data_IF_635183162289
#
_entry.id   IF_635183162289
#
_cell.length_a   1.000
_cell.length_b   1.000
_cell.length_c   1.000
_cell.angle_alpha   90.00
_cell.angle_beta   90.00
_cell.angle_gamma   90.00
#
_symmetry.space_group_name_H-M   'P 1'
#
loop_
_entity.id
_entity.type
_entity.pdbx_description
1 polymer ?
#
# COMPACT_ATOMS: atom_id res chain seq x y z
N UNK A 1 48.61 27.91 10.85
CA UNK A 1 47.25 27.16 11.10
C UNK A 1 46.22 27.66 10.51
N UNK A 2 45.05 26.68 10.36
CA UNK A 2 43.73 26.78 9.67
C UNK A 2 43.21 27.80 10.74
N UNK A 3 42.11 28.75 10.72
CA UNK A 3 41.61 29.38 11.69
C UNK A 3 40.55 28.00 12.51
N UNK A 4 40.47 28.67 14.01
CA UNK A 4 39.46 27.30 14.74
C UNK A 4 38.07 27.32 14.00
N UNK A 5 37.17 26.25 13.00
CA UNK A 5 36.26 26.48 12.12
C UNK A 5 35.16 26.58 13.44
N UNK A 6 34.08 27.00 13.43
CA UNK A 6 32.95 27.04 14.18
C UNK A 6 31.93 26.05 13.98
N UNK A 7 32.07 24.96 15.31
CA UNK A 7 31.53 23.70 14.93
C UNK A 7 30.01 24.58 14.94
N UNK A 8 28.98 24.03 14.17
CA UNK A 8 27.47 24.04 13.93
C UNK A 8 27.03 23.11 15.12
N UNK A 9 25.78 23.33 15.57
CA UNK A 9 25.46 22.32 16.35
C UNK A 9 24.03 21.71 15.29
N UNK A 10 24.06 20.58 15.00
CA UNK A 10 22.90 19.96 14.35
C UNK A 10 21.96 20.05 15.60
N UNK A 11 20.84 20.29 15.37
CA UNK A 11 19.61 20.29 16.45
C UNK A 11 18.60 19.48 15.53
N UNK A 12 18.03 18.77 15.95
CA UNK A 12 16.60 17.92 15.52
C UNK A 12 15.47 19.15 16.41
N UNK A 13 14.41 18.67 15.49
CA UNK A 13 13.01 19.41 16.16
C UNK A 13 13.37 18.56 17.71
N UNK A 14 12.94 19.95 18.28
CA UNK A 14 12.38 19.24 19.72
C UNK A 14 11.09 18.41 19.80
N UNK A 15 10.62 18.64 19.50
CA UNK A 15 9.46 17.61 19.77
C UNK A 15 9.37 16.15 19.93
N UNK A 16 11.03 15.69 19.20
CA UNK A 16 11.54 13.98 18.74
C UNK A 16 11.55 13.62 20.44
N UNK A 17 12.13 14.90 21.43
CA UNK A 17 12.28 14.00 22.81
C UNK A 17 10.99 13.33 23.58
N UNK A 18 9.37 14.21 22.91
CA UNK A 18 7.88 13.69 22.99
C UNK A 18 7.89 11.99 22.62
N UNK A 19 8.71 11.81 21.33
CA UNK A 19 8.19 10.43 21.19
C UNK A 19 9.76 9.16 21.56
N UNK A 20 9.89 9.44 22.70
CA UNK A 20 10.91 8.29 23.32
C UNK A 20 9.91 7.05 24.20
N UNK A 21 10.43 6.25 24.01
CA UNK A 21 9.78 5.04 24.74
C UNK A 21 8.07 4.84 23.86
N UNK A 22 7.51 5.69 22.91
CA UNK A 22 6.33 5.49 22.50
C UNK A 22 6.07 4.25 21.23
N UNK A 23 5.36 3.05 21.32
CA UNK A 23 5.67 2.09 20.52
C UNK A 23 5.45 2.49 19.18
N UNK A 24 5.85 1.33 18.07
CA UNK A 24 6.08 1.65 16.57
C UNK A 24 6.88 2.18 16.13
N UNK A 25 7.28 2.21 14.86
CA UNK A 25 8.33 2.78 14.01
C UNK A 25 7.27 4.52 13.38
N UNK A 26 8.58 5.37 13.31
CA UNK A 26 7.56 6.79 12.44
C UNK A 26 7.73 6.50 10.85
N UNK A 27 6.60 7.39 10.71
CA UNK A 27 6.87 7.23 9.12
C UNK A 27 7.15 8.46 8.97
N UNK A 28 8.11 8.83 8.62
CA UNK A 28 7.99 10.78 8.07
C UNK A 28 7.66 10.96 6.42
N UNK A 29 7.00 12.37 6.38
CA UNK A 29 6.48 12.78 4.69
C UNK A 29 7.63 14.04 4.85
N UNK A 30 7.30 13.93 3.68
CA UNK A 30 8.54 13.07 2.77
C UNK A 30 9.36 12.75 3.36
N UNK A 31 9.76 11.07 3.32
CA UNK A 31 10.80 10.32 3.40
C UNK A 31 12.34 10.96 3.69
N UNK A 32 12.73 10.46 4.64
CA UNK A 32 14.40 10.83 4.57
C UNK A 32 15.08 10.89 3.01
N UNK A 33 16.03 11.56 2.53
CA UNK A 33 16.72 11.78 1.18
C UNK A 33 17.80 10.83 1.98
N UNK A 34 18.82 10.52 0.96
CA UNK A 34 19.77 10.11 0.89
C UNK A 34 20.95 11.68 1.20
N UNK A 35 22.38 10.86 2.26
CA UNK A 35 22.90 11.99 2.81
C UNK A 35 22.38 13.21 4.18
N UNK A 36 21.18 12.69 4.35
CA UNK A 36 21.04 13.88 5.93
C UNK A 36 21.20 13.19 6.95
N UNK A 37 21.91 14.10 7.82
CA UNK A 37 22.50 13.66 9.05
C UNK A 37 21.19 13.58 10.33
N UNK A 38 20.18 14.65 9.69
CA UNK A 38 19.19 14.96 10.73
C UNK A 38 18.11 13.95 11.05
N UNK A 39 17.67 13.50 10.34
CA UNK A 39 17.04 12.17 10.51
C UNK A 39 17.97 10.79 11.23
N UNK A 40 18.73 10.65 11.08
CA UNK A 40 20.00 10.01 12.47
C UNK A 40 20.08 10.05 13.70
N UNK A 41 20.07 11.51 13.61
CA UNK A 41 20.13 12.35 14.85
C UNK A 41 18.66 12.69 15.40
N UNK A 42 17.82 12.41 14.67
CA UNK A 42 15.94 12.09 15.12
C UNK A 42 16.25 10.71 15.63
N UNK A 43 16.46 9.96 15.09
CA UNK A 43 16.41 8.19 15.52
C UNK A 43 17.13 7.94 16.63
N UNK A 44 18.36 8.51 17.15
CA UNK A 44 19.26 8.13 17.89
C UNK A 44 18.47 8.97 19.27
N UNK A 45 17.47 10.27 19.03
CA UNK A 45 16.82 11.04 20.25
C UNK A 45 15.58 10.34 20.87
N UNK A 46 14.95 9.39 19.63
CA UNK A 46 13.33 9.13 20.04
C UNK A 46 13.79 7.52 20.20
N UNK A 47 14.54 6.91 19.65
CA UNK A 47 15.20 5.45 19.71
C UNK A 47 13.98 4.92 19.15
N UNK A 48 13.28 5.27 18.01
CA UNK A 48 12.41 4.50 17.54
C UNK A 48 12.93 3.54 16.12
N UNK A 49 12.36 3.10 15.47
CA UNK A 49 12.54 2.93 13.78
C UNK A 49 11.85 4.12 13.06
N UNK A 50 12.58 4.20 12.17
CA UNK A 50 12.13 5.21 10.83
C UNK A 50 12.05 4.32 9.75
N UNK A 51 11.02 4.19 9.27
CA UNK A 51 11.08 3.86 7.84
C UNK A 51 11.73 4.11 6.74
N UNK A 52 12.46 3.31 6.36
CA UNK A 52 13.43 3.08 4.82
C UNK A 52 14.83 3.76 5.95
N UNK A 53 14.69 4.37 6.70
CA UNK A 53 15.92 4.08 8.12
C UNK A 53 16.85 5.25 7.17
N UNK A 54 17.94 5.48 7.92
CA UNK A 54 19.13 6.15 7.11
C UNK A 54 20.15 5.48 7.27
N UNK A 55 20.49 5.24 6.07
CA UNK A 55 21.75 4.49 5.26
C UNK A 55 23.04 5.79 4.28
N UNK A 56 23.69 5.58 4.42
CA UNK A 56 24.85 5.94 4.00
C UNK A 56 24.89 5.31 1.78
N UNK A 57 24.27 4.44 1.36
CA UNK A 57 23.68 3.67 0.98
C UNK A 57 21.93 3.11 1.26
N UNK A 58 21.22 3.84 0.49
CA UNK A 58 19.65 3.13 0.44
C UNK A 58 19.81 1.88 0.02
N UNK A 59 19.25 0.45 0.78
CA UNK A 59 19.22 -0.74 -0.11
C UNK A 59 17.87 -0.76 -0.33
N UNK A 60 17.54 -1.15 -1.66
CA UNK A 60 16.46 -1.49 -2.41
C UNK A 60 15.60 -1.80 -1.44
N UNK A 61 14.26 -0.83 -0.95
CA UNK A 61 13.47 -0.72 -0.15
C UNK A 61 11.87 -0.58 -0.70
N UNK A 62 11.35 -2.53 -0.88
CA UNK A 62 10.14 -2.65 -1.64
C UNK A 62 8.66 -2.21 -1.09
N UNK A 63 9.15 -1.25 0.08
CA UNK A 63 7.99 -0.92 0.93
C UNK A 63 6.89 -0.27 0.26
N UNK A 64 7.81 1.07 -0.88
CA UNK A 64 6.71 2.05 -1.98
C UNK A 64 6.08 1.56 -2.95
N UNK A 65 6.06 0.47 -2.95
CA UNK A 65 5.76 -0.68 -4.27
C UNK A 65 4.99 -1.72 -3.54
N UNK A 66 5.64 -2.25 -2.90
CA UNK A 66 4.41 -3.18 -2.20
C UNK A 66 3.17 -3.33 -1.05
N UNK A 67 3.73 -1.67 -0.31
CA UNK A 67 2.48 -1.63 0.51
C UNK A 67 1.21 -0.10 0.01
N UNK A 68 0.04 -0.39 -0.45
CA UNK A 68 -0.84 0.20 -0.97
C UNK A 68 -0.46 1.64 -0.18
N UNK A 69 -1.24 1.63 0.82
CA UNK A 69 -1.23 2.51 2.02
C UNK A 69 -0.02 3.64 2.24
N UNK A 70 0.98 2.86 2.54
CA UNK A 70 2.01 3.34 2.73
C UNK A 70 2.89 4.08 1.74
N UNK A 71 2.74 3.73 0.35
CA UNK A 71 3.21 3.99 -1.04
C UNK A 71 2.22 5.58 -1.05
N UNK A 72 1.24 5.38 -1.00
CA UNK A 72 0.50 7.20 -1.17
C UNK A 72 1.43 7.65 -0.43
N UNK A 73 1.58 7.77 1.21
CA UNK A 73 2.47 8.50 2.12
C UNK A 73 3.80 8.73 1.98
N UNK A 74 4.64 7.96 1.21
CA UNK A 74 5.88 7.89 0.57
C UNK A 74 6.06 8.58 -0.32
N UNK A 75 5.46 8.25 -1.51
CA UNK A 75 5.31 9.05 -2.57
C UNK A 75 4.62 10.53 -2.43
N UNK A 76 4.18 10.76 -1.61
CA UNK A 76 2.92 12.00 -1.38
C UNK A 76 2.18 12.11 -2.72
N UNK A 77 1.48 11.10 -2.69
CA UNK A 77 0.56 10.92 -4.23
C UNK A 77 -1.18 10.65 -3.59
N UNK A 78 -1.96 11.61 -4.54
CA UNK A 78 -3.36 11.14 -3.90
C UNK A 78 -3.77 10.18 -5.39
N UNK A 79 -3.63 8.71 -5.44
CA UNK A 79 -4.27 8.33 -6.12
C UNK A 79 -5.81 8.15 -6.74
N UNK A 80 -6.54 8.26 -7.48
CA UNK A 80 -7.77 8.77 -7.76
C UNK A 80 -8.83 7.67 -7.35
N UNK A 81 -8.28 6.23 -7.13
CA UNK A 81 -8.91 5.22 -6.99
C UNK A 81 -8.52 4.75 -5.87
N UNK A 82 -9.30 4.29 -4.67
CA UNK A 82 -9.50 3.38 -3.68
C UNK A 82 -7.64 2.72 -3.64
N UNK A 83 -6.89 3.26 -2.52
CA UNK A 83 -5.72 2.83 -1.86
C UNK A 83 -5.60 1.27 -1.76
N UNK A 84 -6.97 0.52 -1.39
CA UNK A 84 -6.54 -0.89 -1.30
C UNK A 84 -8.17 -1.17 -2.08
N UNK A 85 -8.26 -2.63 -2.27
CA UNK A 85 -9.25 -3.68 -3.20
C UNK A 85 -10.68 -3.47 -1.61
N UNK A 86 -11.56 -3.53 -2.84
CA UNK A 86 -13.18 -3.08 -1.76
C UNK A 86 -13.17 -4.50 -0.87
N UNK A 87 -13.91 -3.93 0.09
CA UNK A 87 -14.66 -5.09 1.48
C UNK A 87 -14.01 -4.97 2.68
N UNK A 88 -12.36 -4.33 2.63
CA UNK A 88 -11.65 -4.02 4.20
C UNK A 88 -11.01 -3.03 4.51
N UNK A 89 -12.07 -2.01 4.04
CA UNK A 89 -11.35 -0.72 3.81
C UNK A 89 -10.67 0.31 4.57
N UNK A 90 -10.55 -0.12 5.56
CA UNK A 90 -10.06 0.46 6.97
C UNK A 90 -8.26 0.69 6.82
N UNK A 91 -8.22 2.45 6.13
CA UNK A 91 -6.44 2.57 6.04
C UNK A 91 -5.39 2.34 7.21
N UNK A 92 -6.13 1.76 8.63
CA UNK A 92 -5.69 2.05 9.91
C UNK A 92 -4.51 0.57 9.75
N UNK A 93 -5.68 -0.61 9.35
CA UNK A 93 -4.88 -1.88 9.27
C UNK A 93 -3.80 -2.11 8.76
N UNK A 94 -3.36 -1.28 7.26
CA UNK A 94 -2.48 -1.60 6.78
C UNK A 94 -1.16 -0.71 7.45
N UNK A 95 -1.55 0.05 8.44
CA UNK A 95 -0.67 1.45 9.05
C UNK A 95 -0.10 0.07 10.45
N UNK A 96 -1.18 -0.30 11.08
CA UNK A 96 -1.04 -0.86 12.24
C UNK A 96 0.00 -2.36 11.95
N UNK A 97 -0.23 -2.99 10.77
CA UNK A 97 0.09 -3.89 10.32
C UNK A 97 1.91 -4.15 9.89
N UNK A 98 2.21 -3.02 9.06
CA UNK A 98 3.53 -2.43 9.13
C UNK A 98 3.90 -1.77 10.45
N UNK A 99 3.46 -1.50 11.80
CA UNK A 99 3.88 -1.33 12.65
C UNK A 99 3.90 0.02 12.86
N UNK A 100 3.14 1.15 11.89
CA UNK A 100 3.50 2.76 11.78
C UNK A 100 3.01 3.04 13.28
N UNK A 101 3.49 3.88 14.24
CA UNK A 101 3.02 3.75 15.20
C UNK A 101 2.76 5.86 15.21
N UNK A 102 3.84 6.77 15.16
CA UNK A 102 3.69 7.61 14.34
C UNK A 102 3.82 8.11 13.16
N UNK A 103 3.01 9.21 12.77
CA UNK A 103 3.15 9.86 11.41
C UNK A 103 3.97 11.36 11.61
N UNK A 104 4.90 11.66 11.27
CA UNK A 104 5.46 12.84 11.23
C UNK A 104 5.43 13.66 10.05
N UNK A 105 5.08 14.71 9.67
CA UNK A 105 5.00 15.41 8.75
C UNK A 105 5.71 16.77 8.61
N UNK A 106 6.84 17.10 7.99
CA UNK A 106 7.40 18.00 7.47
C UNK A 106 7.53 18.98 6.74
N UNK A 107 6.52 20.12 6.59
CA UNK A 107 6.12 21.50 6.46
C UNK A 107 7.41 21.65 5.14
N UNK A 108 8.60 21.84 5.89
CA UNK A 108 9.87 22.65 5.70
C UNK A 108 10.26 22.05 4.38
N UNK A 109 10.36 20.35 4.27
CA UNK A 109 10.63 19.77 3.48
C UNK A 109 10.02 19.16 2.60
N UNK A 110 8.91 19.31 2.16
CA UNK A 110 7.64 19.49 1.20
C UNK A 110 7.35 20.64 0.18
N UNK A 111 7.62 20.52 -1.07
CA UNK A 111 7.36 20.81 -2.01
C UNK A 111 6.21 22.03 -2.34
N UNK A 112 6.25 23.39 -2.22
CA UNK A 112 5.30 24.40 -2.14
C UNK A 112 3.61 23.58 -2.99
N UNK A 113 4.33 22.85 -4.31
CA UNK A 113 2.84 22.26 -4.95
C UNK A 113 2.18 21.22 -4.40
N UNK A 114 3.22 20.28 -3.43
CA UNK A 114 2.41 19.11 -2.87
C UNK A 114 1.99 19.71 -1.46
N UNK A 115 1.90 20.77 -1.29
CA UNK A 115 1.25 21.22 0.57
C UNK A 115 -0.10 20.80 0.00
N UNK A 116 -0.28 21.40 -0.70
CA UNK A 116 -2.64 21.44 -0.79
C UNK A 116 -2.74 19.84 -0.67
N UNK A 117 -1.99 18.75 -1.09
CA UNK A 117 -2.42 17.54 -0.92
C UNK A 117 -2.17 16.50 0.36
N UNK A 118 -1.36 17.51 1.27
CA UNK A 118 -0.70 16.54 2.67
C UNK A 118 -2.47 16.25 3.13
N UNK A 119 -3.05 17.39 3.56
CA UNK A 119 -4.51 17.35 4.20
C UNK A 119 -5.51 16.71 3.68
N UNK A 120 -5.41 16.43 2.34
CA UNK A 120 -6.33 15.39 1.84
C UNK A 120 -5.37 13.75 1.81
N UNK A 121 -4.61 13.56 1.59
CA UNK A 121 -3.88 12.46 2.00
C UNK A 121 -3.91 12.14 3.32
N UNK A 122 -3.53 12.88 3.90
CA UNK A 122 -3.40 12.35 5.86
C UNK A 122 -5.17 12.16 6.31
N UNK A 123 -6.15 12.84 5.97
CA UNK A 123 -7.55 12.32 5.81
C UNK A 123 -7.98 11.34 5.35
N UNK A 124 -7.15 10.96 4.22
CA UNK A 124 -7.57 9.34 3.24
C UNK A 124 -7.13 8.20 4.44
N UNK A 125 -5.91 8.34 4.90
CA UNK A 125 -5.01 7.57 5.39
C UNK A 125 -5.51 7.43 6.96
N UNK A 126 -5.90 8.51 7.48
CA UNK A 126 -5.65 8.59 9.54
C UNK A 126 -7.52 9.56 9.19
N UNK A 127 -8.60 8.87 8.94
CA UNK A 127 -9.50 9.42 8.79
C UNK A 127 -10.04 10.26 9.96
N UNK A 128 -10.48 11.19 10.34
CA UNK A 128 -10.95 11.96 11.03
C UNK A 128 -9.53 11.94 12.58
N UNK A 129 -8.48 11.96 12.15
CA UNK A 129 -7.39 11.91 13.24
C UNK A 129 -6.64 13.58 12.97
N UNK A 130 -6.93 13.97 14.26
CA UNK A 130 -6.12 15.30 14.08
C UNK A 130 -4.55 15.36 14.67
N UNK A 131 -3.68 16.42 14.40
CA UNK A 131 -2.19 15.99 14.62
C UNK A 131 -2.46 16.71 16.33
N UNK A 132 -1.44 15.44 17.56
CA UNK A 132 -1.16 15.57 18.35
C UNK A 132 -0.29 16.77 18.88
N UNK A 133 0.59 17.31 17.96
CA UNK A 133 1.88 18.46 17.72
C UNK A 133 1.38 18.87 16.37
N UNK A 134 1.84 20.28 16.42
CA UNK A 134 2.02 21.01 15.21
C UNK A 134 2.34 22.84 15.01
N UNK A 135 3.36 22.80 14.32
CA UNK A 135 3.86 24.16 14.60
C UNK A 135 4.25 24.51 13.14
N UNK A 136 5.44 25.56 12.55
CA UNK A 136 5.50 26.01 11.56
C UNK A 136 6.61 24.96 10.65
N UNK A 137 6.81 23.88 11.12
CA UNK A 137 8.09 23.16 10.45
C UNK A 137 7.39 21.60 10.59
N UNK A 138 6.66 21.03 11.56
CA UNK A 138 5.90 19.85 11.50
C UNK A 138 4.23 19.63 12.13
N UNK A 139 4.50 18.19 11.80
CA UNK A 139 2.78 18.13 12.50
C UNK A 139 3.19 16.56 12.86
N UNK A 140 2.56 16.42 13.84
CA UNK A 140 2.69 15.03 14.12
C UNK A 140 1.42 14.37 15.08
N UNK A 141 0.91 13.21 14.60
CA UNK A 141 -0.12 12.38 14.32
C UNK A 141 -0.03 10.97 14.91
N UNK A 142 -0.48 10.76 15.95
CA UNK A 142 -0.48 9.46 16.49
C UNK A 142 -1.47 8.27 15.57
N UNK A 143 -0.67 7.22 15.22
CA UNK A 143 -1.92 6.10 14.51
C UNK A 143 -2.56 5.66 15.61
N UNK A 144 -3.83 5.73 15.41
CA UNK A 144 -4.26 4.65 16.31
C UNK A 144 -4.78 2.92 15.81
N UNK A 145 -5.07 2.06 17.19
CA UNK A 145 -4.94 0.95 17.12
C UNK A 145 -6.42 0.56 16.55
N UNK A 146 -6.60 0.00 15.67
CA UNK A 146 -7.86 -1.15 14.12
C UNK A 146 -7.56 -2.37 14.60
N UNK A 147 -9.19 -2.83 14.44
CA UNK A 147 -8.89 -4.21 14.14
C UNK A 147 -8.13 -5.33 13.49
N UNK A 148 -7.34 -6.02 13.65
CA UNK A 148 -6.61 -6.57 12.39
C UNK A 148 -7.72 -7.52 11.61
N UNK A 149 -7.95 -6.94 10.28
CA UNK A 149 -8.82 -7.75 9.45
C UNK A 149 -7.52 -8.06 8.01
N UNK A 150 -8.10 -9.24 7.11
CA UNK A 150 -7.27 -9.22 5.81
C UNK A 150 -7.65 -7.31 5.01
N UNK A 151 -6.68 -7.67 4.49
CA UNK A 151 -6.69 -6.58 3.54
C UNK A 151 -5.71 -6.89 1.81
N UNK A 152 -6.42 -6.01 0.57
CA UNK A 152 -5.46 -6.40 -0.18
C UNK A 152 -5.61 -4.99 -1.56
N UNK A 153 -4.35 -4.50 -2.02
CA UNK A 153 -4.04 -3.84 -3.07
C UNK A 153 -3.13 -4.29 -3.94
N UNK A 154 -3.62 -3.49 -5.27
CA UNK A 154 -2.90 -3.14 -6.28
C UNK A 154 -1.53 -2.94 -5.84
N UNK A 155 -0.32 -4.10 -6.60
CA UNK A 155 1.49 -3.29 -6.17
C UNK A 155 2.22 -3.28 -7.55
N UNK A 156 3.29 -3.33 -6.85
CA UNK A 156 4.61 -3.14 -8.33
C UNK A 156 4.11 -2.31 -9.48
N UNK A 157 4.90 -2.19 -10.69
CA UNK A 157 4.89 -1.79 -11.99
C UNK A 157 4.18 -2.25 -12.62
N UNK A 158 3.20 -3.47 -12.70
CA UNK A 158 2.73 -4.21 -13.92
C UNK A 158 1.21 -3.25 -14.36
N UNK A 159 1.11 -2.29 -12.80
CA UNK A 159 -0.81 -1.69 -13.51
C UNK A 159 0.07 -0.03 -13.83
N UNK A 160 -0.96 0.32 -14.78
CA UNK A 160 -0.92 1.65 -15.44
C UNK A 160 -2.13 2.42 -14.17
N UNK A 161 -2.01 3.50 -14.33
CA UNK A 161 -2.37 4.43 -13.13
C UNK A 161 -4.13 4.50 -13.47
N UNK A 162 -4.58 4.59 -12.90
CA UNK A 162 -6.38 4.10 -12.87
C UNK A 162 -6.95 5.27 -14.03
N UNK A 163 -7.81 4.50 -14.82
CA UNK A 163 -8.55 5.69 -15.89
C UNK A 163 -10.21 5.37 -15.33
N UNK A 164 -10.88 6.76 -15.73
CA UNK A 164 -12.51 6.55 -15.59
C UNK A 164 -13.08 7.03 -16.50
N UNK A 165 -13.94 6.59 -16.45
CA UNK A 165 -14.97 7.29 -17.95
C UNK A 165 -16.28 8.21 -16.89
N UNK A 166 -16.13 8.28 -15.37
CA UNK A 166 -16.93 8.70 -14.37
C UNK A 166 -18.30 7.91 -14.02
N UNK A 167 -18.43 6.62 -14.94
CA UNK A 167 -19.41 5.92 -14.06
C UNK A 167 -18.27 4.76 -13.27
N UNK A 168 -17.63 4.36 -14.64
CA UNK A 168 -16.37 3.12 -13.68
C UNK A 168 -15.15 3.76 -13.74
N UNK A 169 -14.28 2.53 -12.91
CA UNK A 169 -12.68 3.29 -12.58
C UNK A 169 -12.20 1.56 -13.08
N UNK A 170 -11.30 2.09 -13.97
CA UNK A 170 -10.62 0.93 -13.90
C UNK A 170 -8.69 0.66 -14.17
N UNK A 171 -8.30 -0.46 -14.18
CA UNK A 171 -6.67 0.04 -13.83
C UNK A 171 -6.38 -1.24 -15.39
N UNK A 172 -5.72 -0.71 -16.04
CA UNK A 172 -5.06 -1.49 -17.03
C UNK A 172 -3.47 -2.24 -16.69
N UNK A 173 -3.80 -3.56 -17.19
CA UNK A 173 -2.27 -4.16 -16.34
C UNK A 173 -1.56 -4.35 -18.19
N UNK A 174 -0.25 -4.38 -17.91
CA UNK A 174 0.94 -4.97 -18.80
C UNK A 174 0.19 -6.57 -18.83
N UNK A 175 1.77 -6.92 -19.14
CA UNK A 175 2.07 -8.00 -19.40
C UNK A 175 1.91 -9.32 -18.01
N UNK A 176 2.15 -8.48 -17.24
CA UNK A 176 2.56 -8.70 -15.58
C UNK A 176 1.86 -7.85 -14.89
N UNK A 177 0.87 -8.26 -13.86
CA UNK A 177 0.10 -8.00 -13.05
C UNK A 177 0.45 -8.18 -11.43
N UNK A 178 0.29 -7.41 -10.46
CA UNK A 178 0.27 -8.17 -8.67
C UNK A 178 -0.51 -7.88 -7.82
N UNK A 179 -1.11 -8.20 -7.13
CA UNK A 179 -2.15 -7.97 -5.85
C UNK A 179 -1.15 -8.42 -5.02
N UNK A 180 -1.04 -7.90 -3.68
CA UNK A 180 -0.84 -8.21 -2.19
C UNK A 180 -2.18 -8.19 -1.34
N UNK A 181 -2.16 -9.53 -0.89
CA UNK A 181 -2.90 -9.79 -0.11
C UNK A 181 -2.62 -10.02 1.41
N UNK A 182 -2.98 -9.09 2.15
CA UNK A 182 -2.30 -9.57 3.98
C UNK A 182 -3.92 -10.09 4.64
N UNK A 183 -2.72 -11.14 5.37
CA UNK A 183 -3.95 -11.29 6.91
C UNK A 183 -2.94 -11.27 8.25
N UNK A 184 -3.52 -9.85 8.78
CA UNK A 184 -2.89 -9.71 9.94
C UNK A 184 -2.90 -10.32 10.91
N UNK A 185 -4.08 -11.25 11.02
CA UNK A 185 -4.49 -12.16 12.19
C UNK A 185 -3.07 -13.32 12.31
N UNK A 186 -3.60 -14.04 13.77
CA UNK A 186 -2.42 -14.97 14.30
C UNK A 186 -2.79 -16.31 13.29
N UNK A 187 -4.16 -16.62 13.08
CA UNK A 187 -4.98 -17.72 12.44
C UNK A 187 -5.01 -17.38 10.91
N UNK A 188 -5.12 -19.09 10.13
CA UNK A 188 -5.67 -18.80 8.82
C UNK A 188 -6.98 -18.82 8.70
N UNK A 189 -7.19 -17.73 7.34
CA UNK A 189 -8.49 -17.40 7.14
C UNK A 189 -9.01 -17.85 5.41
N UNK A 190 -9.82 -18.22 5.64
CA UNK A 190 -10.68 -18.77 4.38
C UNK A 190 -11.16 -17.02 3.74
N UNK A 191 -10.38 -16.87 2.89
CA UNK A 191 -10.80 -15.88 1.96
C UNK A 191 -11.53 -16.07 0.66
N UNK A 192 -12.59 -15.22 0.05
CA UNK A 192 -12.76 -14.97 -1.41
C UNK A 192 -12.38 -13.74 -2.32
N UNK A 193 -11.36 -13.49 -3.27
CA UNK A 193 -10.94 -12.59 -3.97
C UNK A 193 -11.89 -13.18 -4.92
N UNK A 194 -12.81 -11.87 -5.15
CA UNK A 194 -13.31 -11.51 -6.85
C UNK A 194 -12.85 -10.60 -7.47
N UNK A 195 -12.17 -11.13 -8.99
CA UNK A 195 -11.86 -9.95 -9.93
C UNK A 195 -13.31 -9.78 -10.61
N UNK A 196 -13.00 -8.61 -11.26
CA UNK A 196 -13.66 -8.17 -12.99
C UNK A 196 -13.12 -8.02 -13.47
N UNK A 197 -12.82 -8.25 -14.47
CA UNK A 197 -11.93 -7.67 -16.12
C UNK A 197 -12.74 -7.74 -16.94
N UNK A 198 -11.73 -7.26 -18.27
CA UNK A 198 -12.08 -7.85 -19.72
C UNK A 198 -10.85 -7.51 -20.36
N UNK A 199 -10.54 -7.84 -21.54
CA UNK A 199 -9.59 -7.90 -22.42
C UNK A 199 -9.37 -7.14 -23.35
N UNK A 200 -7.79 -6.59 -23.62
CA UNK A 200 -7.54 -5.62 -24.28
C UNK A 200 -7.76 -6.28 -25.77
N UNK A 201 -8.48 -5.21 -26.14
CA UNK A 201 -8.50 -5.89 -28.32
C UNK A 201 -8.77 -7.40 -28.53
N UNK A 202 -9.42 -7.99 -27.63
CA UNK A 202 -10.11 -9.28 -27.65
C UNK A 202 -9.66 -10.56 -26.37
N UNK A 203 -10.38 -11.77 -26.76
CA UNK A 203 -9.98 -12.43 -24.88
C UNK A 203 -8.72 -12.54 -24.79
N UNK A 204 -8.30 -12.84 -23.47
CA UNK A 204 -7.07 -13.41 -22.57
C UNK A 204 -7.39 -14.27 -21.85
N UNK A 205 -6.04 -15.19 -22.30
CA UNK A 205 -5.41 -16.27 -21.03
C UNK A 205 -5.03 -16.34 -20.04
N UNK A 206 -5.30 -15.86 -19.15
CA UNK A 206 -4.35 -15.21 -17.64
C UNK A 206 -4.15 -16.02 -16.81
N UNK A 207 -2.85 -16.33 -16.89
CA UNK A 207 -1.91 -17.38 -15.99
C UNK A 207 -2.20 -16.72 -14.52
N UNK A 208 -2.68 -17.62 -13.41
CA UNK A 208 -2.60 -16.88 -12.06
C UNK A 208 -1.80 -17.96 -11.24
N UNK A 209 -0.53 -16.91 -10.75
CA UNK A 209 -0.18 -17.68 -9.24
C UNK A 209 -0.02 -16.76 -7.95
N UNK A 210 -0.36 -17.89 -7.02
CA UNK A 210 -0.27 -17.59 -5.55
C UNK A 210 0.58 -17.71 -4.96
N UNK A 211 1.94 -16.94 -4.35
CA UNK A 211 2.61 -16.85 -3.43
C UNK A 211 3.85 -17.88 -4.63
N UNK A 212 3.96 -17.59 -5.78
CA UNK A 212 4.75 -18.34 -7.15
C UNK A 212 4.15 -19.43 -7.89
N UNK A 213 3.33 -20.50 -6.68
CA UNK A 213 3.08 -21.45 -7.25
C UNK A 213 1.84 -21.30 -8.27
N UNK A 214 1.33 -22.04 -8.85
CA UNK A 214 0.69 -21.81 -9.98
C UNK A 214 -0.81 -22.14 -9.49
N UNK A 215 -1.74 -21.01 -9.60
CA UNK A 215 -3.11 -21.27 -8.97
C UNK A 215 -4.34 -21.47 -9.80
N UNK A 216 -3.77 -21.13 -11.38
CA UNK A 216 -4.61 -21.60 -12.18
C UNK A 216 -4.82 -21.20 -13.61
N UNK A 217 -5.77 -21.21 -14.34
CA UNK A 217 -5.89 -20.13 -15.39
C UNK A 217 -6.90 -19.07 -15.27
N UNK A 218 -7.53 -18.03 -15.95
CA UNK A 218 -8.65 -17.24 -15.97
C UNK A 218 -8.63 -16.59 -17.30
N UNK A 219 -10.04 -17.21 -17.83
CA UNK A 219 -10.43 -16.65 -19.05
C UNK A 219 -10.62 -15.29 -19.39
N UNK A 220 -10.37 -14.19 -19.60
CA UNK A 220 -10.81 -12.92 -19.71
C UNK A 220 -11.41 -12.56 -21.12
N UNK A 221 -12.46 -12.18 -21.30
CA UNK A 221 -13.52 -11.90 -22.87
C UNK A 221 -13.26 -10.82 -22.81
N UNK A 222 -13.44 -10.37 -23.87
CA UNK A 222 -13.49 -8.83 -24.49
C UNK A 222 -14.46 -8.22 -23.67
N UNK A 223 -15.08 -9.07 -23.37
CA UNK A 223 -16.66 -8.15 -22.66
C UNK A 223 -15.95 -8.45 -20.95
N UNK A 224 -16.65 -8.07 -19.83
CA UNK A 224 -16.59 -7.85 -18.20
C UNK A 224 -16.73 -9.54 -18.39
N UNK A 225 -15.71 -9.81 -17.64
CA UNK A 225 -15.62 -11.19 -16.77
C UNK A 225 -15.34 -11.63 -15.83
N UNK A 226 -15.82 -12.25 -14.90
CA UNK A 226 -15.41 -12.45 -13.61
C UNK A 226 -14.39 -13.62 -13.34
N UNK A 227 -13.63 -13.82 -11.91
CA UNK A 227 -13.12 -14.93 -10.89
C UNK A 227 -13.48 -14.68 -9.70
N UNK A 228 -13.93 -15.59 -9.28
CA UNK A 228 -13.12 -15.74 -7.75
C UNK A 228 -12.59 -16.87 -7.18
N UNK A 229 -11.68 -16.55 -6.62
CA UNK A 229 -10.11 -17.19 -6.03
C UNK A 229 -10.54 -17.38 -4.48
N UNK A 230 -11.00 -18.54 -3.93
CA UNK A 230 -11.14 -19.31 -2.57
C UNK A 230 -9.71 -19.77 -2.18
N UNK A 231 -9.16 -18.91 -1.34
CA UNK A 231 -7.92 -19.01 -0.64
C UNK A 231 -8.31 -19.09 0.82
N UNK A 232 -7.44 -20.29 1.20
CA UNK A 232 -6.71 -20.40 2.87
C UNK A 232 -5.60 -19.52 3.12
N UNK A 233 -6.06 -18.12 3.05
CA UNK A 233 -4.68 -17.32 3.38
C UNK A 233 -4.33 -17.65 4.86
N UNK A 234 -3.39 -17.86 5.19
CA UNK A 234 -2.11 -18.49 6.38
C UNK A 234 -2.04 -16.74 6.65
N UNK A 235 -1.76 -16.59 8.06
CA UNK A 235 -0.85 -15.13 8.71
C UNK A 235 0.48 -14.74 8.22
N UNK A 236 0.31 -13.55 7.51
CA UNK A 236 1.42 -12.85 6.64
C UNK A 236 0.57 -11.80 5.34
N UNK A 237 1.73 -12.27 4.35
CA UNK A 237 1.45 -11.23 3.24
C UNK A 237 1.47 -12.27 2.47
N UNK A 238 1.00 -12.55 1.34
CA UNK A 238 0.75 -13.55 -0.18
C UNK A 238 0.77 -12.52 -1.22
N UNK A 239 0.67 -13.06 -2.54
CA UNK A 239 1.16 -12.41 -3.86
C UNK A 239 0.45 -13.16 -4.95
N UNK A 240 -0.78 -12.50 -4.89
CA UNK A 240 -1.32 -12.98 -6.42
C UNK A 240 -0.43 -12.13 -7.87
N UNK A 241 0.17 -13.04 -8.43
CA UNK A 241 0.67 -12.45 -9.65
C UNK A 241 -0.27 -12.94 -11.13
N UNK A 242 -0.86 -12.10 -11.85
CA UNK A 242 -1.19 -12.19 -12.93
C UNK A 242 -0.44 -12.05 -14.22
N UNK A 243 -0.50 -13.34 -14.88
CA UNK A 243 0.42 -13.32 -16.13
C UNK A 243 -0.58 -13.25 -17.42
N UNK A 244 -0.30 -12.48 -18.60
CA UNK A 244 -1.08 -12.11 -19.78
C UNK A 244 -0.52 -11.59 -20.78
N UNK A 245 -0.27 -12.55 -21.98
CA UNK A 245 0.19 -11.29 -23.30
C UNK A 245 -0.61 -9.84 -23.38
N UNK A 246 0.44 -8.77 -23.18
CA UNK A 246 0.24 -7.34 -23.61
C UNK A 246 0.45 -7.34 -25.30
N UNK A 247 -0.54 -6.76 -25.45
CA UNK A 247 -0.45 -5.84 -26.95
C UNK A 247 -0.65 -4.48 -27.19
N UNK A 248 0.35 -3.85 -27.96
CA UNK A 248 0.64 -2.22 -28.07
C UNK A 248 -0.56 -1.61 -28.15
N UNK A 249 -1.13 -0.53 -27.15
CA UNK A 249 -2.01 0.53 -27.73
C UNK A 249 -2.26 0.83 -28.94
N UNK A 250 -3.73 1.05 -28.83
CA UNK A 250 -3.69 1.55 -30.53
C UNK A 250 -3.20 2.97 -30.67
N UNK A 251 -3.59 3.47 -29.93
CA UNK A 251 -3.34 5.12 -29.76
C UNK A 251 -2.35 5.41 -30.15
N UNK A 252 -2.27 6.26 -31.16
CA UNK A 252 -1.16 7.10 -31.71
C UNK A 252 -0.62 7.77 -30.60
N UNK A 253 1.02 7.29 -30.48
CA UNK A 253 2.26 7.36 -29.51
C UNK A 253 1.71 7.18 -28.59
N UNK A 254 1.05 6.07 -27.89
CA UNK A 254 0.96 5.79 -27.20
C UNK A 254 2.34 4.42 -26.98
N UNK A 255 3.02 4.38 -25.69
CA UNK A 255 4.30 3.35 -25.90
C UNK A 255 3.48 2.28 -24.90
N UNK A 256 2.14 2.29 -24.40
CA UNK A 256 1.72 1.37 -23.10
C UNK A 256 1.40 -0.28 -24.02
N UNK A 257 1.74 -1.31 -23.54
CA UNK A 257 0.98 -2.82 -23.77
C UNK A 257 0.33 -3.15 -22.75
N UNK A 258 -0.81 -3.29 -23.04
CA UNK A 258 -2.05 -3.16 -22.38
C UNK A 258 -2.61 -4.63 -22.74
N UNK A 259 -2.44 -5.78 -21.46
CA UNK A 259 -3.73 -6.67 -21.43
C UNK A 259 -4.65 -6.81 -21.00
N UNK A 260 -5.19 -7.13 -19.72
CA UNK A 260 -6.26 -6.43 -19.80
C UNK A 260 -6.25 -5.09 -18.68
N UNK A 261 -7.91 -4.74 -18.78
CA UNK A 261 -8.53 -3.76 -17.52
C UNK A 261 -9.14 -4.40 -16.56
N UNK A 262 -8.35 -4.10 -15.51
CA UNK A 262 -9.12 -4.60 -13.96
C UNK A 262 -10.47 -3.68 -13.47
N UNK A 263 -11.34 -4.01 -14.14
CA UNK A 263 -12.84 -3.06 -13.61
C UNK A 263 -12.88 -3.20 -12.04
N UNK A 264 -12.60 -4.28 -11.38
CA UNK A 264 -13.56 -4.81 -10.07
C UNK A 264 -12.55 -5.29 -9.47
N UNK A 265 -12.65 -5.19 -7.94
CA UNK A 265 -11.51 -6.18 -7.05
C UNK A 265 -11.92 -6.19 -5.65
N UNK A 266 -12.55 -7.21 -4.77
CA UNK A 266 -13.04 -7.49 -3.67
C UNK A 266 -12.64 -8.41 -3.14
N UNK A 267 -12.04 -8.20 -1.60
CA UNK A 267 -11.84 -9.71 -0.93
C UNK A 267 -12.92 -9.24 0.18
N UNK A 268 -13.20 -10.90 0.32
CA UNK A 268 -14.45 -10.95 1.58
C UNK A 268 -13.67 -12.67 2.30
N UNK A 269 -14.14 -12.33 3.58
CA UNK A 269 -13.94 -13.40 4.57
C UNK A 269 -14.76 -14.11 3.86
N UNK A 270 -14.74 -15.90 3.81
CA UNK A 270 -15.90 -16.64 3.20
C UNK A 270 -16.50 -16.85 4.95
N UNK A 271 -18.08 -16.67 4.51
CA UNK A 271 -18.47 -17.23 5.79
C UNK A 271 -18.42 -18.98 6.21
N UNK A 272 -17.97 -19.13 7.00
CA UNK A 272 -17.49 -20.59 7.62
C UNK A 272 -19.07 -21.28 6.71
N UNK A 273 -18.86 -21.79 5.80
CA UNK A 273 -20.24 -22.49 5.53
C UNK A 273 -20.57 -23.67 6.76
N UNK A 274 -22.00 -22.99 7.46
CA UNK A 274 -22.34 -23.25 8.64
C UNK A 274 -22.60 -25.37 8.48
N UNK A 275 -21.64 -26.01 9.34
CA UNK A 275 -21.58 -27.32 9.58
C UNK A 275 -22.29 -27.92 8.15
N UNK A 276 -21.01 -28.79 7.97
CA UNK A 276 -21.46 -30.48 7.67
C UNK A 276 -23.01 -31.08 7.57
N UNK A 277 -23.83 -31.33 6.60
CA UNK A 277 -24.36 -32.36 6.57
C UNK A 277 -24.01 -33.98 7.09
N UNK A 278 -23.96 -33.51 9.05
CA UNK A 278 -23.65 -34.55 9.68
C UNK A 278 -25.24 -35.05 11.02
N UNK A 279 -26.17 -34.07 10.62
CA UNK A 279 -27.03 -34.82 10.99
C UNK A 279 -27.90 -35.53 9.80
N UNK A 280 -27.16 -36.03 9.35
CA UNK A 280 -28.09 -36.97 7.79
C UNK A 280 -27.17 -38.17 8.15
N UNK A 281 -26.32 -38.73 9.04
CA UNK A 281 -26.34 -40.08 9.22
C UNK A 281 -25.91 -40.52 10.41
N UNK A 282 -26.61 -40.47 11.66
CA UNK A 282 -26.35 -41.64 12.54
C UNK A 282 -27.91 -41.61 13.32
N UNK A 283 -28.73 -42.65 12.85
CA UNK A 283 -29.32 -43.88 13.95
C UNK A 283 -30.58 -42.98 14.48
#
# INVERSE_FOLDING_TARGET
>A
TPPPGRARAAAVHPYYQQLVGRPGALLEIPPARYKYSLPQLAQITHGRPIFGGYLARSPDYPLPEEAPVLSALWRVDLPADPLMIEGMDDPLVPLNYYGVGDLVVHWDKIYPEQRALIPQLIERVLPGVTPEYQDATISVYHVPSATPQPFAGIVGEGWYPAESDGAHSWRWMGASGAILIVNPTSAALPVTLSLGAYGYGGSREVALSFDDDPAGLWQVEAGETTAALHLWLAPGSHRLTLQARADQESVANSSRALSIALLDARITIAAAAEAVSEQADHR
#
